data_IF_134533421470
#
_entry.id   IF_134533421470
#
_cell.length_a   1.000
_cell.length_b   1.000
_cell.length_c   1.000
_cell.angle_alpha   90.00
_cell.angle_beta   90.00
_cell.angle_gamma   90.00
#
_symmetry.space_group_name_H-M   'P 1'
#
loop_
_entity.id
_entity.type
_entity.pdbx_description
1 polymer ?
#
# COMPACT_ATOMS: atom_id res chain seq x y z
N UNK A 1 61.85 -23.38 5.60
CA UNK A 1 61.10 -23.25 4.47
C UNK A 1 59.69 -23.81 4.65
N UNK A 2 59.25 -24.34 5.89
CA UNK A 2 58.13 -24.58 6.54
C UNK A 2 57.34 -23.46 7.34
N UNK A 3 58.36 -23.29 8.22
CA UNK A 3 57.74 -21.98 9.12
C UNK A 3 57.30 -20.40 8.54
N UNK A 4 58.17 -20.17 7.03
CA UNK A 4 57.88 -19.43 6.58
C UNK A 4 56.35 -19.13 5.56
N UNK A 5 56.02 -20.64 4.89
CA UNK A 5 54.92 -20.43 4.80
C UNK A 5 53.28 -20.12 5.46
N UNK A 6 53.80 -21.00 7.11
CA UNK A 6 53.04 -20.74 7.97
C UNK A 6 52.13 -19.33 8.54
N UNK A 7 53.57 -18.66 8.26
CA UNK A 7 53.30 -17.05 8.45
C UNK A 7 52.80 -15.94 7.72
N UNK A 8 53.06 -16.98 6.72
CA UNK A 8 52.21 -15.77 4.99
C UNK A 8 50.85 -16.41 5.23
N UNK A 9 50.29 -17.40 5.56
CA UNK A 9 48.99 -18.07 6.27
C UNK A 9 47.74 -17.09 7.03
N UNK A 10 48.60 -16.88 7.69
CA UNK A 10 47.80 -16.41 9.37
C UNK A 10 47.20 -14.85 9.05
N UNK A 11 47.91 -14.09 8.18
CA UNK A 11 46.95 -12.99 7.07
C UNK A 11 45.67 -13.47 6.70
N UNK A 12 45.75 -14.22 5.87
CA UNK A 12 45.00 -14.32 4.63
C UNK A 12 43.40 -15.32 5.68
N UNK A 13 44.13 -15.53 6.69
CA UNK A 13 42.76 -17.02 7.87
C UNK A 13 42.07 -15.68 8.33
N UNK A 14 43.16 -14.66 8.95
CA UNK A 14 42.22 -13.53 9.65
C UNK A 14 41.35 -12.45 8.67
N UNK A 15 41.93 -12.07 7.24
CA UNK A 15 40.96 -11.60 6.53
C UNK A 15 40.03 -12.55 6.25
N UNK A 16 39.97 -13.61 6.01
CA UNK A 16 38.77 -14.77 5.62
C UNK A 16 37.84 -14.61 6.65
N UNK A 17 38.16 -14.05 7.82
CA UNK A 17 37.56 -14.25 9.18
C UNK A 17 36.68 -12.88 9.18
N UNK A 18 37.36 -12.17 9.00
CA UNK A 18 36.78 -10.78 8.80
C UNK A 18 35.83 -10.87 7.67
N UNK A 19 36.07 -11.23 6.55
CA UNK A 19 35.16 -11.11 5.10
C UNK A 19 33.63 -11.81 5.77
N UNK A 20 34.10 -13.07 6.52
CA UNK A 20 33.27 -14.33 6.74
C UNK A 20 32.16 -13.27 7.70
N UNK A 21 32.63 -12.24 8.90
CA UNK A 21 31.73 -11.76 9.83
C UNK A 21 30.90 -10.64 8.97
N UNK A 22 31.70 -9.89 8.30
CA UNK A 22 31.07 -8.76 7.05
C UNK A 22 29.69 -9.43 6.08
N UNK A 23 30.34 -10.99 5.51
CA UNK A 23 28.95 -10.89 5.31
C UNK A 23 28.03 -11.60 5.73
N UNK A 24 28.17 -11.82 6.97
CA UNK A 24 27.35 -12.50 8.33
C UNK A 24 26.49 -11.07 8.59
N UNK A 25 26.94 -9.71 9.09
CA UNK A 25 26.67 -8.80 9.42
C UNK A 25 25.70 -8.26 7.68
N UNK A 26 25.96 -8.35 6.47
CA UNK A 26 25.44 -8.17 5.39
C UNK A 26 24.26 -8.56 5.23
N UNK A 27 24.28 -9.87 5.39
CA UNK A 27 22.71 -10.61 5.33
C UNK A 27 21.90 -10.51 6.39
N UNK A 28 22.13 -10.31 7.84
CA UNK A 28 21.52 -9.66 8.76
C UNK A 28 20.65 -8.44 8.51
N UNK A 29 21.76 -7.24 7.54
CA UNK A 29 21.12 -6.23 7.31
C UNK A 29 19.89 -6.33 6.05
N UNK A 30 20.10 -7.07 5.56
CA UNK A 30 19.23 -7.24 4.19
C UNK A 30 18.29 -8.01 4.37
N UNK A 31 18.31 -8.87 5.50
CA UNK A 31 16.82 -9.12 6.17
C UNK A 31 16.12 -7.97 6.77
N UNK A 32 16.82 -7.20 7.23
CA UNK A 32 15.81 -6.25 8.16
C UNK A 32 14.99 -5.29 6.98
N UNK A 33 16.66 -4.90 6.21
CA UNK A 33 15.77 -4.08 4.57
C UNK A 33 14.64 -4.68 4.36
N UNK A 34 14.72 -5.96 3.49
CA UNK A 34 13.72 -6.68 3.36
C UNK A 34 12.29 -6.47 3.93
N UNK A 35 12.09 -6.47 5.07
CA UNK A 35 11.13 -6.61 6.08
C UNK A 35 10.82 -5.11 6.25
N UNK A 36 11.56 -4.01 6.38
CA UNK A 36 10.98 -2.93 5.95
C UNK A 36 10.64 -2.41 4.72
N UNK A 37 11.33 -3.17 3.54
CA UNK A 37 10.95 -2.76 2.20
C UNK A 37 9.07 -3.32 1.82
N UNK A 38 9.26 -4.56 2.45
CA UNK A 38 7.78 -4.98 2.58
C UNK A 38 6.46 -4.13 3.27
N UNK A 39 7.20 -3.91 4.72
CA UNK A 39 6.23 -3.20 5.57
C UNK A 39 5.76 -1.46 4.70
N UNK A 40 6.62 -1.00 4.01
CA UNK A 40 6.60 -0.05 3.51
C UNK A 40 5.66 -0.22 2.27
N UNK A 41 6.01 -0.96 1.78
CA UNK A 41 4.61 -1.19 0.43
C UNK A 41 3.22 -1.77 0.81
N UNK A 42 2.90 -2.54 1.62
CA UNK A 42 2.01 -2.51 2.55
C UNK A 42 1.51 -1.53 2.77
N UNK A 43 2.28 -0.68 3.77
CA UNK A 43 1.63 0.76 4.20
C UNK A 43 1.30 2.03 2.89
N UNK A 44 2.04 1.66 1.73
CA UNK A 44 1.35 2.12 0.94
C UNK A 44 0.11 2.15 0.21
N UNK A 45 -0.50 1.09 0.28
CA UNK A 45 -2.02 0.64 0.01
C UNK A 45 -2.86 1.26 0.63
N UNK A 46 -2.44 1.63 1.88
CA UNK A 46 -3.42 2.47 2.80
C UNK A 46 -3.04 3.96 2.83
N UNK A 47 -2.08 4.45 2.25
CA UNK A 47 -1.77 5.66 2.00
C UNK A 47 -2.14 6.43 0.99
N UNK A 48 -2.25 5.10 -0.18
CA UNK A 48 -3.17 5.83 -1.64
C UNK A 48 -4.16 5.83 -1.51
N UNK A 49 -4.90 4.66 -0.64
CA UNK A 49 -6.51 4.48 -0.44
C UNK A 49 -7.16 5.51 0.59
N UNK A 50 -6.25 6.39 1.24
CA UNK A 50 -6.63 7.52 2.36
C UNK A 50 -6.00 9.15 1.42
N UNK A 51 -5.11 9.16 0.24
CA UNK A 51 -5.39 9.99 -0.55
C UNK A 51 -6.45 10.06 -1.79
N UNK A 52 -7.06 8.61 -1.92
CA UNK A 52 -8.10 8.61 -2.98
C UNK A 52 -9.44 8.98 -2.20
N UNK A 53 -9.65 8.74 -1.44
CA UNK A 53 -10.82 9.09 -0.43
C UNK A 53 -10.73 10.50 -0.57
N UNK A 54 -9.70 10.92 -0.07
CA UNK A 54 -9.78 12.72 0.54
C UNK A 54 -9.86 13.28 -1.08
N UNK A 55 -9.62 13.14 -2.18
CA UNK A 55 -9.71 13.47 -3.31
C UNK A 55 -10.89 13.05 -3.72
N UNK A 56 -11.45 11.93 -3.23
CA UNK A 56 -12.86 11.57 -3.30
C UNK A 56 -14.11 12.98 -2.86
N UNK A 57 -13.65 12.86 -1.32
CA UNK A 57 -14.68 14.19 -0.54
C UNK A 57 -14.42 15.09 -1.43
N UNK A 58 -13.12 15.77 -2.05
CA UNK A 58 -12.72 17.05 -2.63
C UNK A 58 -13.68 17.49 -3.76
N UNK A 59 -13.39 18.72 -5.12
CA UNK A 59 -14.29 18.13 -5.94
C UNK A 59 -14.03 17.74 -6.85
N UNK A 60 -12.74 16.73 -7.37
CA UNK A 60 -12.16 16.06 -8.43
C UNK A 60 -10.96 14.73 -7.70
N UNK A 61 -11.21 13.59 -8.47
CA UNK A 61 -9.81 12.91 -8.53
C UNK A 61 -9.11 13.05 -9.56
N UNK A 62 -7.98 13.33 -9.04
CA UNK A 62 -6.77 13.75 -10.12
C UNK A 62 -6.82 11.83 -10.82
N UNK A 63 -6.62 12.29 -12.01
CA UNK A 63 -5.41 11.04 -12.87
C UNK A 63 -4.10 10.06 -12.39
N UNK A 64 -3.62 10.67 -11.32
CA UNK A 64 -2.53 10.71 -10.58
C UNK A 64 -2.84 10.14 -9.36
N UNK A 65 -4.13 10.56 -8.78
CA UNK A 65 -4.45 9.41 -7.45
C UNK A 65 -5.25 8.31 -7.75
N UNK A 66 -5.95 8.42 -9.06
CA UNK A 66 -6.96 7.24 -9.28
C UNK A 66 -5.84 5.74 -10.01
N UNK A 67 -5.11 6.46 -10.33
CA UNK A 67 -4.06 5.62 -11.01
C UNK A 67 -3.28 4.63 -9.87
N UNK A 68 -2.72 5.21 -8.83
CA UNK A 68 -1.31 4.50 -7.64
C UNK A 68 -3.03 4.07 -7.36
N UNK A 69 -4.15 4.42 -6.76
CA UNK A 69 -5.05 3.79 -6.13
C UNK A 69 -5.26 1.86 -6.77
N UNK A 70 -5.46 2.68 -7.65
CA UNK A 70 -5.79 1.50 -8.80
C UNK A 70 -4.53 0.36 -9.00
N UNK A 71 -3.21 0.71 -9.14
CA UNK A 71 -1.92 0.01 -9.15
C UNK A 71 -1.78 -0.76 -7.06
N UNK A 72 -1.97 0.23 -6.29
CA UNK A 72 -1.79 -0.06 -4.96
C UNK A 72 -3.35 -1.30 -4.96
N UNK A 73 -4.50 -1.14 -5.07
CA UNK A 73 -5.42 -2.59 -4.96
C UNK A 73 -4.88 -3.22 -5.95
N UNK A 74 -4.66 -3.31 -7.37
CA UNK A 74 -4.32 -4.86 -7.57
C UNK A 74 -2.49 -5.06 -6.86
N UNK A 75 -1.94 -4.39 -6.01
CA UNK A 75 -0.48 -4.87 -5.60
C UNK A 75 -1.06 -5.21 -4.09
N UNK A 76 -2.36 -5.44 -3.53
CA UNK A 76 -2.91 -5.54 -2.12
C UNK A 76 -2.79 -7.62 -2.43
N UNK A 77 -3.14 -7.87 -4.00
CA UNK A 77 -3.14 -9.43 -3.99
C UNK A 77 -2.27 -10.03 -3.63
N UNK A 78 -0.97 -9.53 -3.95
CA UNK A 78 0.08 -10.15 -3.54
C UNK A 78 0.73 -9.48 -2.30
N UNK A 79 0.64 -8.77 -1.81
CA UNK A 79 1.31 -8.16 -0.78
C UNK A 79 0.36 -8.70 0.66
N UNK A 80 -0.72 -9.04 0.31
CA UNK A 80 -2.12 -9.83 1.27
C UNK A 80 -2.49 -11.27 0.71
N UNK A 81 -1.49 -12.07 0.03
CA UNK A 81 -1.93 -13.30 -0.73
C UNK A 81 -2.73 -14.08 0.51
N UNK A 82 -2.26 -14.05 1.86
CA UNK A 82 -2.94 -15.11 2.68
C UNK A 82 -4.23 -14.03 3.39
N UNK A 83 -4.73 -13.50 2.94
CA UNK A 83 -6.12 -12.23 3.17
C UNK A 83 -6.50 -11.84 1.73
N UNK A 84 -7.72 -12.25 0.78
CA UNK A 84 -7.88 -12.08 -0.21
C UNK A 84 -9.44 -10.63 0.41
N UNK A 85 -9.67 -10.86 1.80
CA UNK A 85 -10.85 -9.76 1.52
C UNK A 85 -10.14 -8.47 1.88
N UNK A 86 -9.10 -8.00 2.09
CA UNK A 86 -8.18 -6.61 1.64
C UNK A 86 -8.40 -5.70 0.09
N UNK A 87 -8.68 -6.76 -0.68
CA UNK A 87 -8.26 -7.08 -2.31
C UNK A 87 -9.72 -6.36 -2.97
N UNK A 88 -10.64 -7.58 -1.80
CA UNK A 88 -11.82 -7.40 -2.30
C UNK A 88 -12.72 -6.12 -1.95
N UNK A 89 -12.55 -5.63 -0.44
CA UNK A 89 -12.84 -4.15 0.11
C UNK A 89 -12.28 -3.23 -0.91
N UNK A 90 -10.83 -3.12 -1.03
CA UNK A 90 -10.35 -2.17 -1.88
C UNK A 90 -10.66 -1.94 -3.39
N UNK A 91 -11.94 -3.15 -3.82
CA UNK A 91 -12.19 -3.59 -5.00
C UNK A 91 -13.58 -2.62 -5.19
N UNK A 92 -14.40 -3.39 -4.14
CA UNK A 92 -15.63 -2.65 -3.69
C UNK A 92 -15.57 -1.76 -3.72
N UNK A 93 -14.47 -0.57 -2.80
CA UNK A 93 -14.35 0.75 -2.67
C UNK A 93 -13.91 1.09 -4.49
N UNK A 94 -13.64 0.92 -4.99
CA UNK A 94 -12.72 1.17 -6.48
C UNK A 94 -14.48 1.58 -7.26
N UNK A 95 -15.46 0.19 -6.98
CA UNK A 95 -16.88 0.03 -7.83
C UNK A 95 -17.50 1.58 -7.43
N UNK A 96 -17.73 1.55 -5.86
CA UNK A 96 -18.34 2.09 -5.60
C UNK A 96 -18.14 3.59 -5.57
N UNK A 97 -16.96 4.29 -5.97
CA UNK A 97 -16.46 5.33 -6.10
C UNK A 97 -16.66 6.13 -7.48
N UNK A 98 -17.45 5.58 -8.48
CA UNK A 98 -18.21 5.53 -9.70
C UNK A 98 -19.33 6.55 -9.23
N UNK A 99 -20.21 5.86 -8.29
CA UNK A 99 -21.25 6.96 -8.48
C UNK A 99 -21.01 7.91 -7.77
N UNK A 100 -19.62 8.31 -7.19
CA UNK A 100 -19.52 9.58 -6.44
C UNK A 100 -18.83 9.99 -7.55
N UNK A 101 -18.11 10.32 -8.44
CA UNK A 101 -16.93 10.92 -9.73
C UNK A 101 -18.53 10.86 -10.64
N UNK A 102 -19.16 10.10 -11.40
CA UNK A 102 -20.11 10.33 -12.04
C UNK A 102 -21.45 11.48 -11.63
N UNK A 103 -21.71 10.97 -10.34
CA UNK A 103 -22.37 11.96 -9.65
C UNK A 103 -21.67 13.92 -10.24
N UNK A 104 -20.13 13.61 -9.49
CA UNK A 104 -19.90 14.88 -9.85
C UNK A 104 -19.73 15.79 -11.38
N UNK A 105 -19.31 14.62 -11.90
CA UNK A 105 -19.16 14.99 -13.76
C UNK A 105 -20.45 15.65 -14.13
N UNK A 106 -21.55 14.68 -13.72
CA UNK A 106 -22.80 15.37 -14.91
C UNK A 106 -24.22 15.03 -13.69
N UNK A 107 -23.87 15.61 -12.57
CA UNK A 107 -24.99 15.78 -11.57
C UNK A 107 -25.69 17.31 -11.70
N UNK A 108 -24.38 18.50 -12.69
CA UNK A 108 -24.98 19.76 -12.54
C UNK A 108 -25.72 19.74 -14.23
N UNK A 109 -25.79 18.63 -14.68
CA UNK A 109 -26.70 18.77 -15.85
C UNK A 109 -28.16 18.25 -15.25
N UNK A 110 -28.48 17.38 -14.33
CA UNK A 110 -30.05 17.02 -13.86
C UNK A 110 -30.12 18.60 -12.81
N UNK A 111 -29.49 19.66 -12.77
CA UNK A 111 -30.28 20.82 -11.65
C UNK A 111 -31.26 20.81 -11.91
N UNK A 112 -32.30 20.77 -10.36
CA UNK A 112 -33.66 20.95 -10.06
C UNK A 112 -34.42 19.87 -11.24
N UNK A 113 -34.10 19.24 -10.65
CA UNK A 113 -34.69 17.24 -10.96
C UNK A 113 -34.82 16.97 -9.92
N UNK A 114 -35.88 16.41 -9.36
CA UNK A 114 -35.54 14.91 -7.89
C UNK A 114 -34.53 13.87 -7.89
N UNK A 115 -33.97 14.18 -9.23
CA UNK A 115 -32.57 12.99 -9.61
C UNK A 115 -31.68 13.32 -9.25
N UNK A 116 -31.44 14.92 -9.07
CA UNK A 116 -30.45 15.68 -8.32
C UNK A 116 -30.10 15.21 -7.17
N UNK A 117 -31.02 15.49 -6.14
CA UNK A 117 -31.07 15.33 -4.94
C UNK A 117 -31.28 13.95 -4.50
N UNK A 118 -31.61 13.18 -5.30
CA UNK A 118 -31.52 11.72 -5.06
C UNK A 118 -29.69 11.42 -5.12
N UNK A 119 -29.68 12.17 -6.23
CA UNK A 119 -28.07 11.89 -6.60
C UNK A 119 -27.04 12.30 -5.42
N UNK A 120 -27.05 13.47 -4.52
CA UNK A 120 -26.17 13.99 -3.91
C UNK A 120 -26.47 13.01 -2.48
N UNK A 121 -27.83 12.79 -2.08
CA UNK A 121 -28.24 11.89 -0.78
C UNK A 121 -26.93 10.51 -1.26
N UNK A 122 -26.99 9.91 -2.65
CA UNK A 122 -26.22 8.74 -2.74
C UNK A 122 -24.71 8.70 -2.51
N UNK A 123 -24.60 10.13 -3.10
CA UNK A 123 -23.28 10.47 -3.52
C UNK A 123 -22.59 10.69 -1.26
N UNK A 124 -23.77 11.53 -0.92
CA UNK A 124 -22.96 11.41 0.28
C UNK A 124 -22.82 10.32 1.35
N UNK A 125 -24.29 8.99 0.99
CA UNK A 125 -24.29 8.37 1.77
C UNK A 125 -22.97 7.52 1.49
N UNK A 126 -22.34 7.56 0.37
CA UNK A 126 -21.23 6.52 -0.46
C UNK A 126 -19.76 7.43 1.02
N UNK A 127 -20.07 8.64 0.55
CA UNK A 127 -18.69 9.22 0.62
C UNK A 127 -18.11 8.86 2.23
N UNK A 128 -19.71 8.75 3.20
CA UNK A 128 -19.26 8.39 4.77
C UNK A 128 -19.34 6.77 4.65
N UNK A 129 -19.87 5.76 3.81
CA UNK A 129 -20.01 4.75 3.67
C UNK A 129 -17.98 4.61 3.71
N UNK A 130 -17.23 4.89 2.53
CA UNK A 130 -15.79 5.41 2.37
C UNK A 130 -15.20 5.47 3.69
N UNK A 131 -15.61 6.41 4.76
CA UNK A 131 -15.13 6.87 5.91
C UNK A 131 -14.46 5.64 7.19
N UNK A 132 -16.02 4.46 6.93
CA UNK A 132 -16.19 3.48 7.45
C UNK A 132 -15.46 2.50 7.06
N UNK A 133 -15.05 2.46 5.57
CA UNK A 133 -14.24 1.04 4.96
C UNK A 133 -12.68 1.59 4.94
N UNK A 134 -12.31 2.65 5.54
CA UNK A 134 -11.39 3.24 6.27
C UNK A 134 -10.71 2.73 6.66
N UNK A 135 -11.29 2.45 7.70
CA UNK A 135 -11.30 1.99 9.87
C UNK A 135 -11.32 0.99 9.27
N UNK A 136 -12.11 0.00 8.73
CA UNK A 136 -12.38 -1.55 8.29
C UNK A 136 -10.73 -2.04 7.40
N UNK A 137 -10.58 -1.41 6.57
CA UNK A 137 -8.92 -1.68 6.29
C UNK A 137 -7.92 -1.34 6.95
N UNK A 138 -8.19 -0.40 7.86
CA UNK A 138 -6.48 -0.19 8.63
C UNK A 138 -6.76 -1.21 9.51
N UNK A 139 -8.12 -1.87 10.12
CA UNK A 139 -8.01 -2.97 10.92
C UNK A 139 -7.73 -4.30 10.11
N UNK A 140 -8.11 -4.31 9.55
CA UNK A 140 -7.55 -5.86 8.28
C UNK A 140 -5.62 -5.93 7.66
N UNK A 141 -5.47 -4.35 7.61
CA UNK A 141 -4.11 -4.64 7.23
C UNK A 141 -3.22 -4.67 8.76
N UNK A 142 -3.86 -3.89 9.77
CA UNK A 142 -2.81 -4.01 10.89
C UNK A 142 -1.67 -5.10 11.25
N UNK A 143 -2.87 -6.37 10.99
CA UNK A 143 -1.84 -7.92 11.59
C UNK A 143 -0.50 -8.18 10.65
N UNK A 144 -0.34 -7.15 9.55
CA UNK A 144 0.64 -7.25 8.52
C UNK A 144 1.80 -5.94 8.69
N UNK A 145 1.53 -5.14 9.06
CA UNK A 145 1.97 -3.86 9.36
C UNK A 145 2.89 -4.12 10.61
N UNK A 146 2.79 -4.82 12.11
CA UNK A 146 3.14 -4.92 13.16
C UNK A 146 4.16 -6.25 13.01
N UNK A 147 4.45 -6.98 11.86
CA UNK A 147 5.51 -7.86 11.61
C UNK A 147 6.73 -7.89 11.33
#
# INVERSE_FOLDING_TARGET
MICSKLIELVPSAIMAAFLAYIAYQQMAINKRKLNLDLYNKRFSVYTDTLRFYQELVGEKVSQETHRSFIASKEASRFLFSEDPSIFKLLDLMHSESFKITGFKKHGKELSRTPEFVKGVEISQEKLFWFGEQLTELKNKMSPYLNQ
#
